data_IF_641261393677
#
_entry.id   IF_641261393677
#
_cell.length_a   1.000
_cell.length_b   1.000
_cell.length_c   1.000
_cell.angle_alpha   90.00
_cell.angle_beta   90.00
_cell.angle_gamma   90.00
#
_symmetry.space_group_name_H-M   'P 1'
#
loop_
_entity.id
_entity.type
_entity.pdbx_description
1 polymer ?
#
# COMPACT_ATOMS: atom_id res chain seq x y z
N UNK A 1 -20.87 -23.40 -1.89
CA UNK A 1 -20.26 -22.20 -2.23
C UNK A 1 -19.44 -22.60 -3.74
N UNK A 2 -19.91 -23.43 -3.88
CA UNK A 2 -18.83 -24.12 -5.14
C UNK A 2 -19.64 -23.87 -6.82
N UNK A 3 -21.23 -23.58 -6.21
CA UNK A 3 -22.14 -23.70 -7.35
C UNK A 3 -22.36 -22.91 -8.17
N UNK A 4 -21.99 -21.30 -7.62
CA UNK A 4 -22.25 -20.24 -8.42
C UNK A 4 -21.24 -19.60 -9.08
N UNK A 5 -19.71 -20.27 -8.63
CA UNK A 5 -18.67 -19.54 -9.51
C UNK A 5 -18.92 -20.38 -11.39
N UNK A 6 -19.26 -22.00 -10.94
CA UNK A 6 -19.73 -22.20 -12.47
C UNK A 6 -20.55 -21.78 -13.72
N UNK A 7 -21.64 -21.00 -13.17
CA UNK A 7 -22.98 -20.17 -13.41
C UNK A 7 -22.41 -19.06 -14.28
N UNK A 8 -21.55 -18.59 -13.96
CA UNK A 8 -20.97 -16.70 -14.19
C UNK A 8 -20.13 -17.25 -15.31
N UNK A 9 -19.35 -18.17 -15.34
CA UNK A 9 -18.23 -18.91 -16.73
C UNK A 9 -19.03 -19.34 -17.96
N UNK A 10 -20.10 -19.89 -17.54
CA UNK A 10 -21.74 -20.71 -18.34
C UNK A 10 -22.42 -19.20 -19.28
N UNK A 11 -22.38 -17.87 -18.38
CA UNK A 11 -23.24 -17.08 -19.22
C UNK A 11 -21.63 -16.69 -20.39
N UNK A 12 -20.83 -16.07 -19.77
CA UNK A 12 -20.02 -16.13 -21.13
C UNK A 12 -19.31 -16.88 -22.29
N UNK A 13 -20.01 -18.14 -21.82
CA UNK A 13 -19.33 -18.87 -22.93
C UNK A 13 -20.88 -19.03 -24.21
N UNK A 14 -21.45 -18.80 -23.42
CA UNK A 14 -23.12 -19.20 -24.57
C UNK A 14 -23.26 -17.45 -25.00
N UNK A 15 -22.54 -16.53 -24.60
CA UNK A 15 -22.91 -15.35 -25.48
C UNK A 15 -22.06 -15.22 -27.40
N UNK A 16 -20.77 -16.37 -26.72
CA UNK A 16 -19.65 -16.36 -28.08
C UNK A 16 -20.20 -17.09 -28.73
N UNK A 17 -21.75 -18.51 -28.87
CA UNK A 17 -21.30 -19.41 -30.14
C UNK A 17 -22.76 -19.24 -30.44
N UNK A 18 -23.37 -17.55 -30.22
CA UNK A 18 -24.54 -17.12 -31.05
C UNK A 18 -24.14 -16.28 -32.70
N UNK A 19 -22.66 -16.38 -33.19
CA UNK A 19 -22.26 -15.19 -33.77
C UNK A 19 -21.82 -16.25 -35.68
N UNK A 20 -22.17 -17.27 -35.43
CA UNK A 20 -21.49 -18.39 -36.87
C UNK A 20 -23.00 -19.63 -37.11
N UNK A 21 -23.75 -19.20 -37.52
CA UNK A 21 -24.66 -19.78 -38.54
C UNK A 21 -26.16 -18.79 -39.00
N UNK A 22 -26.07 -17.95 -39.45
CA UNK A 22 -27.50 -18.00 -40.54
C UNK A 22 -27.34 -17.17 -41.58
N UNK A 23 -27.30 -17.35 -42.90
CA UNK A 23 -27.63 -16.73 -44.12
C UNK A 23 -28.56 -15.84 -44.16
N UNK A 24 -28.33 -14.86 -44.85
CA UNK A 24 -29.16 -13.67 -45.49
C UNK A 24 -30.36 -13.84 -45.06
N UNK A 25 -31.47 -12.96 -43.79
CA UNK A 25 -32.52 -12.63 -44.30
C UNK A 25 -32.72 -11.15 -43.48
N UNK A 26 -33.03 -10.16 -43.69
CA UNK A 26 -33.03 -9.20 -43.19
C UNK A 26 -33.76 -9.07 -41.84
N UNK A 27 -32.97 -8.95 -40.94
CA UNK A 27 -33.44 -8.49 -39.03
C UNK A 27 -32.90 -7.23 -39.07
N UNK A 28 -33.65 -6.57 -38.63
CA UNK A 28 -33.44 -5.32 -37.72
C UNK A 28 -32.87 -5.27 -36.72
N UNK A 29 -31.81 -4.23 -36.23
CA UNK A 29 -30.96 -4.24 -35.08
C UNK A 29 -32.18 -4.00 -33.59
N UNK A 30 -32.16 -4.78 -33.10
CA UNK A 30 -33.05 -4.39 -31.97
C UNK A 30 -32.70 -5.22 -30.94
N UNK A 31 -31.59 -6.32 -30.82
CA UNK A 31 -31.29 -7.08 -29.84
C UNK A 31 -29.44 -6.81 -28.86
N UNK A 32 -28.75 -6.07 -29.74
CA UNK A 32 -27.39 -6.00 -29.41
C UNK A 32 -27.75 -4.92 -28.07
N UNK A 33 -28.31 -4.01 -28.11
CA UNK A 33 -28.54 -2.87 -27.12
C UNK A 33 -28.94 -3.00 -25.91
N UNK A 34 -29.77 -4.20 -25.69
CA UNK A 34 -30.24 -5.15 -24.32
C UNK A 34 -29.31 -5.65 -23.39
N UNK A 35 -28.62 -6.32 -24.38
CA UNK A 35 -27.58 -7.06 -23.83
C UNK A 35 -25.67 -6.84 -23.36
N UNK A 36 -25.70 -5.43 -23.98
CA UNK A 36 -24.92 -4.90 -23.81
C UNK A 36 -25.20 -3.72 -22.87
N UNK A 37 -26.53 -3.04 -22.42
CA UNK A 37 -27.35 -2.78 -21.14
C UNK A 37 -27.19 -3.59 -20.17
N UNK A 38 -27.69 -4.72 -19.77
CA UNK A 38 -27.58 -5.69 -18.67
C UNK A 38 -26.19 -6.61 -18.32
N UNK A 39 -25.08 -6.11 -19.09
CA UNK A 39 -23.76 -6.34 -19.30
C UNK A 39 -23.35 -5.32 -18.57
N UNK A 40 -23.75 -4.35 -19.09
CA UNK A 40 -22.78 -2.66 -18.46
C UNK A 40 -23.44 -2.51 -17.06
N UNK A 41 -25.13 -2.72 -16.65
CA UNK A 41 -25.42 -2.79 -15.26
C UNK A 41 -24.86 -4.14 -14.53
N UNK A 42 -24.69 -4.50 -14.90
CA UNK A 42 -24.12 -5.80 -13.47
C UNK A 42 -22.82 -5.72 -13.65
N UNK A 43 -21.91 -4.82 -14.08
CA UNK A 43 -20.23 -4.71 -13.92
C UNK A 43 -20.71 -3.34 -13.10
N UNK A 44 -21.20 -2.68 -13.36
CA UNK A 44 -22.00 -1.51 -12.30
C UNK A 44 -22.07 -1.50 -10.91
N UNK A 45 -22.74 -2.53 -10.67
CA UNK A 45 -23.30 -3.31 -9.73
C UNK A 45 -22.27 -3.71 -9.05
N UNK A 46 -21.77 -4.85 -9.82
CA UNK A 46 -20.69 -5.48 -9.28
C UNK A 46 -19.29 -4.50 -8.54
N UNK A 47 -19.26 -3.72 -9.45
CA UNK A 47 -18.16 -2.34 -9.02
C UNK A 47 -18.68 -1.55 -7.95
N UNK A 48 -19.81 -1.03 -7.82
CA UNK A 48 -20.73 -0.58 -6.81
C UNK A 48 -20.61 -1.56 -5.37
N UNK A 49 -20.31 -2.39 -5.29
CA UNK A 49 -20.44 -3.76 -4.33
C UNK A 49 -19.33 -3.22 -3.48
N UNK A 50 -18.16 -3.96 -4.85
CA UNK A 50 -16.75 -3.83 -4.50
C UNK A 50 -16.38 -2.57 -3.78
N UNK A 51 -16.42 -1.11 -4.19
CA UNK A 51 -16.46 -0.03 -3.76
C UNK A 51 -17.17 0.31 -2.08
N UNK A 52 -17.94 -0.59 -1.90
CA UNK A 52 -18.72 -0.51 -0.71
C UNK A 52 -17.98 -1.50 0.41
N UNK A 53 -17.76 -2.36 0.24
CA UNK A 53 -16.81 -3.29 0.55
C UNK A 53 -15.35 -2.92 0.83
N UNK A 54 -14.57 -2.27 0.22
CA UNK A 54 -13.76 -1.67 0.53
C UNK A 54 -13.52 -0.37 1.17
N UNK A 55 -14.61 0.52 1.24
CA UNK A 55 -14.89 1.53 2.04
C UNK A 55 -15.01 0.68 3.53
N UNK A 56 -16.20 -0.18 3.20
CA UNK A 56 -16.00 -0.86 5.24
C UNK A 56 -14.78 -1.39 5.41
N UNK A 57 -14.32 -2.03 5.20
CA UNK A 57 -12.62 -2.61 5.38
C UNK A 57 -12.02 -1.10 5.98
N UNK A 58 -11.71 -0.02 5.31
CA UNK A 58 -10.77 1.16 5.50
C UNK A 58 -11.00 1.65 6.42
N UNK A 59 -12.56 1.96 6.80
CA UNK A 59 -12.79 2.42 8.16
C UNK A 59 -12.76 1.49 9.04
N UNK A 60 -12.82 0.32 8.96
CA UNK A 60 -12.88 -0.74 10.08
C UNK A 60 -11.44 -0.30 10.90
N UNK A 61 -10.79 -0.93 9.85
CA UNK A 61 -8.95 -0.30 10.29
C UNK A 61 -8.59 0.51 10.63
N UNK A 62 -9.30 1.57 10.09
CA UNK A 62 -9.16 3.36 10.42
C UNK A 62 -9.63 3.69 12.15
N UNK A 63 -10.92 2.96 12.27
CA UNK A 63 -11.14 2.45 13.75
C UNK A 63 -10.10 2.07 14.35
N UNK A 64 -9.63 0.69 14.44
CA UNK A 64 -9.01 -0.24 14.80
C UNK A 64 -7.74 0.32 15.31
N UNK A 65 -6.82 0.80 14.48
CA UNK A 65 -5.95 1.40 14.25
C UNK A 65 -5.77 2.61 15.41
N UNK A 66 -6.83 3.35 15.46
CA UNK A 66 -6.84 4.65 15.90
C UNK A 66 -7.11 4.54 17.45
N UNK A 67 -8.45 3.36 17.45
CA UNK A 67 -8.30 2.97 18.69
C UNK A 67 -6.46 2.49 19.93
N UNK A 68 -6.06 1.87 19.52
CA UNK A 68 -4.58 1.81 19.60
C UNK A 68 -3.47 3.31 20.02
N UNK A 69 -3.77 3.54 18.86
CA UNK A 69 -3.20 5.05 18.73
C UNK A 69 -3.64 5.91 20.17
N UNK A 70 -5.16 5.95 20.61
CA UNK A 70 -5.32 6.71 21.18
C UNK A 70 -4.64 5.95 22.69
N UNK A 71 -5.08 4.57 22.71
CA UNK A 71 -4.74 4.24 23.91
C UNK A 71 -2.60 4.16 24.75
N UNK A 72 -2.40 4.52 23.57
CA UNK A 72 -0.95 5.04 23.43
C UNK A 72 -0.80 6.20 23.66
N UNK A 73 -1.65 7.20 23.96
CA UNK A 73 -1.93 8.77 23.81
C UNK A 73 -1.48 9.20 22.65
N UNK A 74 -1.44 9.24 21.42
CA UNK A 74 -0.98 9.33 20.04
C UNK A 74 -2.63 10.03 19.50
N UNK A 75 -2.11 10.68 18.41
CA UNK A 75 -3.30 11.69 17.93
C UNK A 75 -3.70 10.01 16.59
N UNK A 76 -4.69 10.46 16.33
CA UNK A 76 -5.75 9.86 14.84
C UNK A 76 -5.02 9.76 13.98
N UNK A 77 -4.57 8.90 13.04
CA UNK A 77 -4.45 9.04 11.46
C UNK A 77 -5.76 9.61 11.01
N UNK A 78 -5.51 9.54 9.96
CA UNK A 78 -6.67 9.88 8.54
C UNK A 78 -6.65 8.95 7.50
N UNK A 79 -7.31 8.22 6.69
CA UNK A 79 -7.55 7.87 5.40
C UNK A 79 -7.06 8.52 4.73
N UNK A 80 -5.76 8.37 4.07
CA UNK A 80 -5.52 8.62 2.49
C UNK A 80 -6.56 9.04 1.95
N UNK A 81 -6.28 9.61 0.52
CA UNK A 81 -7.25 10.21 -0.64
C UNK A 81 -7.01 8.86 -1.38
N UNK A 82 -8.06 8.66 -2.65
CA UNK A 82 -8.19 7.82 -3.83
C UNK A 82 -6.63 7.57 -3.98
N UNK A 83 -5.82 8.33 -4.51
CA UNK A 83 -4.50 7.61 -4.91
C UNK A 83 -3.65 7.07 -4.01
N UNK A 84 -3.72 7.62 -2.44
CA UNK A 84 -3.17 6.85 -1.42
C UNK A 84 -3.64 5.74 -1.47
N UNK A 85 -5.16 5.23 -1.09
CA UNK A 85 -6.05 3.88 -1.83
C UNK A 85 -6.08 3.25 -2.64
N UNK A 86 -5.59 3.71 -3.52
CA UNK A 86 -4.98 3.30 -5.36
C UNK A 86 -3.47 2.31 -5.36
N UNK A 87 -2.73 3.22 -4.52
CA UNK A 87 -1.07 2.34 -4.00
C UNK A 87 -1.45 1.39 -2.97
N UNK A 88 -1.97 1.64 -2.27
CA UNK A 88 -2.24 0.30 -1.17
C UNK A 88 -2.88 -1.03 -2.03
N UNK A 89 -4.06 -0.42 -2.48
CA UNK A 89 -4.92 -1.81 -3.56
C UNK A 89 -3.65 -2.44 -4.45
N UNK A 90 -2.74 -1.47 -5.33
CA UNK A 90 -1.91 -2.24 -6.24
C UNK A 90 -1.17 -3.54 -5.33
N UNK A 91 -0.86 -2.53 -3.89
CA UNK A 91 0.47 -3.15 -3.38
C UNK A 91 -0.19 -5.08 -3.24
N UNK A 92 -1.42 -4.88 -2.58
CA UNK A 92 -1.85 -6.04 -1.93
C UNK A 92 -2.35 -6.91 -3.39
N UNK A 93 -2.51 -6.57 -4.31
CA UNK A 93 -2.84 -7.86 -5.18
C UNK A 93 -0.75 -7.96 -5.91
N UNK A 94 -0.35 -7.00 -5.77
CA UNK A 94 1.16 -6.90 -6.20
C UNK A 94 1.79 -8.31 -5.25
N UNK A 95 1.35 -8.17 -3.42
CA UNK A 95 1.89 -9.46 -2.16
C UNK A 95 0.88 -10.95 -2.94
N UNK A 96 -0.10 -11.06 -3.23
CA UNK A 96 -0.87 -11.93 -3.85
C UNK A 96 0.27 -13.08 -4.78
N UNK A 97 0.75 -12.17 -5.91
CA UNK A 97 2.09 -12.99 -6.63
C UNK A 97 3.26 -12.94 -6.32
N UNK A 98 3.88 -12.16 -5.22
CA UNK A 98 5.30 -11.82 -4.73
C UNK A 98 4.89 -11.30 -3.25
N UNK A 99 5.00 -12.13 -2.33
CA UNK A 99 4.65 -11.89 -0.82
C UNK A 99 6.19 -11.63 -0.01
N UNK A 100 6.46 -10.20 -0.45
CA UNK A 100 7.60 -9.41 -0.10
C UNK A 100 7.52 -7.76 -0.13
N UNK A 101 8.55 -7.28 0.78
CA UNK A 101 8.45 -6.09 0.51
C UNK A 101 9.22 -5.30 -0.50
N UNK A 102 10.08 -6.57 -2.10
CA UNK A 102 10.21 -5.99 -2.96
C UNK A 102 9.61 -6.38 -4.24
N UNK A 103 8.96 -5.52 -4.83
CA UNK A 103 7.79 -5.46 -5.62
C UNK A 103 8.05 -6.17 -6.47
N UNK A 104 6.97 -6.76 -7.83
CA UNK A 104 7.13 -7.58 -8.59
C UNK A 104 8.28 -7.01 -9.63
N UNK A 105 8.29 -5.82 -9.66
CA UNK A 105 9.23 -4.94 -10.75
C UNK A 105 10.86 -4.74 -10.03
N UNK A 106 10.68 -5.54 -9.38
CA UNK A 106 12.20 -5.36 -8.41
C UNK A 106 12.37 -4.26 -7.28
N UNK A 107 11.57 -3.05 -7.37
CA UNK A 107 11.83 -2.09 -6.40
C UNK A 107 11.24 -2.54 -5.40
N UNK A 108 11.44 -1.44 -4.05
CA UNK A 108 11.39 -1.51 -2.92
C UNK A 108 9.79 -0.58 -2.95
N UNK A 109 9.10 -1.41 -1.99
CA UNK A 109 7.63 -0.91 -1.48
C UNK A 109 6.96 0.31 -1.67
N UNK A 110 7.62 1.15 -1.13
CA UNK A 110 7.55 2.79 -0.86
C UNK A 110 7.55 3.35 -2.19
N UNK A 111 8.30 2.67 -3.37
CA UNK A 111 8.54 3.51 -4.55
C UNK A 111 6.99 3.65 -5.25
N UNK A 112 6.14 2.86 -4.89
CA UNK A 112 4.39 3.13 -5.12
C UNK A 112 4.01 4.29 -4.80
N UNK A 113 4.61 5.10 -4.01
CA UNK A 113 3.64 6.20 -3.64
C UNK A 113 3.92 7.15 -4.55
N UNK A 114 5.52 7.12 -5.23
CA UNK A 114 6.03 8.25 -6.61
C UNK A 114 5.26 7.96 -8.09
N UNK A 115 4.65 6.50 -8.09
CA UNK A 115 4.44 5.88 -9.00
C UNK A 115 2.49 6.40 -9.48
N UNK A 116 2.40 6.63 -8.15
CA UNK A 116 0.81 7.11 -7.65
C UNK A 116 1.07 8.36 -7.78
N UNK A 117 1.74 9.25 -7.88
CA UNK A 117 1.83 10.67 -7.80
C UNK A 117 1.47 11.37 -6.30
N UNK A 118 2.12 10.56 -5.55
CA UNK A 118 2.04 10.65 -3.71
C UNK A 118 3.14 11.26 -3.79
N UNK A 119 3.26 12.56 -2.72
CA UNK A 119 4.63 13.51 -2.54
C UNK A 119 5.13 13.26 -0.95
N UNK A 120 3.73 12.20 -0.32
CA UNK A 120 3.87 11.90 1.12
C UNK A 120 5.66 10.75 1.20
N UNK A 121 5.55 11.29 2.56
CA UNK A 121 6.85 10.05 2.85
C UNK A 121 5.72 8.67 3.41
N UNK A 122 6.37 7.96 2.56
CA UNK A 122 6.15 6.34 3.11
C UNK A 122 6.83 6.40 4.62
N UNK A 123 6.22 6.08 5.57
CA UNK A 123 6.70 5.98 6.99
C UNK A 123 7.26 4.52 7.12
N UNK A 124 6.15 3.83 6.59
CA UNK A 124 6.30 2.36 6.64
C UNK A 124 5.19 0.99 5.96
N UNK A 125 5.53 0.29 5.71
CA UNK A 125 4.04 -0.95 5.15
C UNK A 125 3.59 -2.10 6.03
N UNK A 126 2.41 -2.27 6.47
CA UNK A 126 2.35 -3.58 7.41
C UNK A 126 1.22 -4.36 6.48
N UNK A 127 1.82 -5.47 6.28
CA UNK A 127 1.30 -6.49 5.33
C UNK A 127 0.82 -8.14 5.96
N UNK A 128 -0.29 -8.33 5.73
CA UNK A 128 -0.51 -9.91 6.31
C UNK A 128 -1.49 -10.38 5.16
N UNK A 129 -1.48 -11.72 4.89
CA UNK A 129 -1.73 -12.56 4.29
C UNK A 129 -2.62 -13.98 4.86
N UNK A 130 -4.05 -14.44 4.42
CA UNK A 130 -4.56 -15.28 5.26
C UNK A 130 -5.73 -15.11 6.42
N UNK A 131 -5.92 -13.82 6.56
CA UNK A 131 -6.40 -13.54 7.70
C UNK A 131 -7.95 -12.96 7.17
N UNK A 132 -9.13 -12.97 7.33
CA UNK A 132 -10.09 -12.45 7.15
C UNK A 132 -11.22 -11.48 7.12
N UNK A 133 -10.19 -10.96 8.15
CA UNK A 133 -11.15 -9.53 9.01
C UNK A 133 -10.34 -8.45 9.59
N UNK A 134 -10.28 -7.17 9.26
CA UNK A 134 -9.50 -6.22 9.53
C UNK A 134 -8.84 -6.36 11.39
N UNK A 135 -10.10 -6.69 12.30
CA UNK A 135 -9.56 -6.76 13.66
C UNK A 135 -8.84 -7.85 14.01
N UNK A 136 -8.85 -8.93 12.86
CA UNK A 136 -7.71 -10.10 13.00
C UNK A 136 -6.39 -10.18 12.51
N UNK A 137 -5.95 -9.03 11.36
CA UNK A 137 -5.11 -8.08 10.87
C UNK A 137 -4.46 -7.09 12.13
N UNK A 138 -5.25 -6.16 12.51
CA UNK A 138 -4.48 -5.54 13.71
C UNK A 138 -4.17 -6.31 14.33
N UNK A 139 -5.37 -7.20 15.60
CA UNK A 139 -4.15 -8.10 16.52
C UNK A 139 -3.10 -8.52 16.38
N UNK A 140 -2.69 -9.33 15.17
CA UNK A 140 -1.69 -10.02 15.01
C UNK A 140 -0.59 -8.52 14.63
N UNK A 141 -0.89 -7.73 14.17
CA UNK A 141 0.09 -6.68 13.78
C UNK A 141 0.61 -6.21 14.75
N UNK A 142 -0.27 -5.77 15.81
CA UNK A 142 -0.09 -5.29 17.10
C UNK A 142 0.93 -6.48 17.97
N UNK A 143 0.85 -7.58 17.85
CA UNK A 143 1.68 -8.36 18.85
C UNK A 143 3.12 -8.71 18.10
N UNK A 144 3.45 -7.68 16.48
CA UNK A 144 5.13 -8.27 15.68
C UNK A 144 5.40 -6.72 16.10
N UNK A 145 6.32 -6.74 17.04
CA UNK A 145 7.69 -5.31 17.30
C UNK A 145 7.40 -4.31 15.98
N UNK A 146 8.05 -4.57 14.99
CA UNK A 146 7.94 -3.73 14.11
C UNK A 146 6.51 -3.05 13.11
N UNK A 147 5.90 -4.06 13.13
CA UNK A 147 4.34 -3.49 12.56
C UNK A 147 3.47 -2.71 13.99
N UNK A 148 3.47 -2.60 15.14
CA UNK A 148 3.29 -2.18 16.35
C UNK A 148 3.64 -1.14 16.17
N UNK A 149 5.42 -0.99 16.11
CA UNK A 149 5.88 0.45 16.24
C UNK A 149 5.74 1.46 14.83
N UNK A 150 5.29 0.86 13.11
CA UNK A 150 4.72 1.45 12.60
C UNK A 150 3.52 2.11 12.64
N UNK A 151 2.39 1.33 13.38
CA UNK A 151 1.07 1.76 13.51
C UNK A 151 1.18 2.93 14.51
N UNK A 152 2.17 2.74 15.45
CA UNK A 152 2.08 3.27 16.88
C UNK A 152 3.04 4.87 16.64
N UNK A 153 3.41 4.61 15.56
CA UNK A 153 4.49 6.28 15.04
C UNK A 153 3.65 7.50 15.31
N UNK A 154 5.04 8.65 16.15
CA UNK A 154 4.19 9.59 16.17
C UNK A 154 4.02 10.52 15.30
N UNK A 155 4.54 10.17 14.10
CA UNK A 155 5.10 10.91 13.29
C UNK A 155 3.89 11.01 12.56
N UNK A 156 3.08 9.77 12.01
CA UNK A 156 1.96 9.67 11.23
C UNK A 156 0.78 9.89 11.09
N UNK A 157 0.21 10.53 10.16
CA UNK A 157 -0.70 11.37 9.98
C UNK A 157 -1.83 10.60 9.08
N UNK A 158 -1.32 10.16 8.39
CA UNK A 158 -2.17 9.15 7.28
C UNK A 158 -1.83 7.91 7.29
N UNK A 159 -3.22 6.78 6.44
CA UNK A 159 -3.12 5.76 6.57
C UNK A 159 -3.82 5.29 5.26
N UNK A 160 -3.29 4.71 4.51
CA UNK A 160 -3.87 3.81 3.12
C UNK A 160 -4.27 2.13 3.12
N UNK A 161 -5.34 1.81 3.00
CA UNK A 161 -5.83 0.42 2.99
C UNK A 161 -5.77 -0.15 1.88
N UNK A 162 -5.30 -1.05 1.75
CA UNK A 162 -5.55 -1.98 0.29
C UNK A 162 -5.96 -3.55 0.98
N UNK A 163 -6.76 -4.18 0.03
CA UNK A 163 -7.65 -5.50 -0.13
C UNK A 163 -7.55 -6.01 -1.52
N UNK A 164 -6.51 -7.44 -1.41
CA UNK A 164 -7.17 -8.36 -2.69
C UNK A 164 -7.36 -9.43 -1.70
N UNK A 165 -8.40 -10.31 -3.18
CA UNK A 165 -8.88 -11.39 -2.86
C UNK A 165 -8.50 -12.20 -3.51
N UNK A 166 -8.00 -13.34 -3.56
CA UNK A 166 -7.25 -14.28 -4.64
C UNK A 166 -6.16 -14.94 -4.38
N UNK A 167 -5.66 -15.28 -5.14
CA UNK A 167 -4.15 -16.53 -4.96
C UNK A 167 -3.90 -16.98 -3.98
N UNK A 168 -2.98 -17.45 -3.38
CA UNK A 168 -2.73 -19.07 -2.86
C UNK A 168 -3.24 -18.77 -0.94
N UNK A 169 -3.36 -17.17 -0.52
CA UNK A 169 -3.65 -17.13 0.70
C UNK A 169 -5.04 -16.82 0.68
N UNK A 170 -5.17 -16.36 -0.46
CA UNK A 170 -7.11 -15.83 -0.59
C UNK A 170 -7.14 -14.83 0.13
N UNK A 171 -6.61 -13.84 1.19
CA UNK A 171 -6.99 -12.56 1.60
C UNK A 171 -5.37 -11.93 1.66
N UNK A 172 -5.38 -10.67 1.23
CA UNK A 172 -3.75 -10.37 1.74
C UNK A 172 -4.26 -8.90 1.65
N UNK A 173 -4.00 -7.98 2.63
CA UNK A 173 -4.33 -6.84 3.75
C UNK A 173 -2.74 -5.96 3.70
N UNK A 174 -3.10 -4.84 3.56
CA UNK A 174 -1.72 -4.02 3.22
C UNK A 174 -2.70 -2.73 4.00
N UNK A 175 -1.50 -2.12 4.83
CA UNK A 175 -1.84 -0.59 5.43
C UNK A 175 -0.22 -0.03 5.02
N UNK A 176 0.07 1.22 4.66
CA UNK A 176 0.89 2.07 4.10
C UNK A 176 0.53 3.20 5.24
N UNK A 177 1.35 3.82 5.97
CA UNK A 177 1.62 4.68 7.17
C UNK A 177 2.35 5.56 6.23
N UNK A 178 2.17 7.03 6.05
CA UNK A 178 2.49 8.22 5.56
C UNK A 178 2.36 9.43 6.28
N UNK A 179 3.20 10.47 6.20
CA UNK A 179 2.97 11.73 6.47
C UNK A 179 3.48 12.76 5.42
N UNK A 180 3.19 14.39 5.68
CA UNK A 180 3.65 14.87 4.33
C UNK A 180 5.36 15.02 4.98
N UNK A 181 5.69 15.20 3.55
CA UNK A 181 7.40 14.96 3.63
C UNK A 181 7.84 15.63 4.09
N UNK A 182 7.99 16.95 4.18
CA UNK A 182 8.39 18.31 5.11
C UNK A 182 8.16 18.06 6.15
N UNK A 183 7.20 17.35 7.09
CA UNK A 183 7.36 16.99 8.58
C UNK A 183 8.32 15.39 9.19
N UNK A 184 8.08 14.80 8.28
CA UNK A 184 8.87 13.59 8.30
C UNK A 184 10.24 13.68 8.06
N UNK A 185 11.03 14.61 7.22
CA UNK A 185 12.47 15.04 7.21
C UNK A 185 12.92 15.73 7.91
N UNK A 186 12.17 16.93 8.70
CA UNK A 186 12.74 17.82 9.53
C UNK A 186 13.24 16.94 10.89
N UNK A 187 12.15 16.22 11.39
CA UNK A 187 12.58 15.56 12.64
C UNK A 187 13.57 14.31 12.62
N UNK A 188 13.46 13.45 12.25
CA UNK A 188 14.42 12.10 11.74
C UNK A 188 15.64 12.49 12.04
N UNK A 189 15.75 13.75 11.07
CA UNK A 189 17.49 14.05 11.58
C UNK A 189 17.72 14.65 12.69
N UNK A 190 16.98 15.08 13.24
CA UNK A 190 17.21 15.37 14.47
C UNK A 190 17.34 13.98 15.63
N UNK A 191 16.48 13.74 15.26
CA UNK A 191 16.05 12.22 16.36
C UNK A 191 17.50 11.29 15.92
N UNK A 192 17.57 10.98 14.65
CA UNK A 192 19.34 9.86 14.51
C UNK A 192 20.20 11.14 15.51
N UNK A 193 20.70 12.37 15.26
CA UNK A 193 21.47 13.10 15.90
C UNK A 193 21.25 12.75 17.29
N UNK A 194 20.37 12.94 17.97
CA UNK A 194 19.72 12.48 19.71
C UNK A 194 20.26 11.56 19.97
N UNK A 195 19.53 10.03 19.44
CA UNK A 195 19.93 9.02 19.46
C UNK A 195 21.34 8.55 19.97
N UNK A 196 22.39 8.83 18.49
CA UNK A 196 23.55 8.74 18.20
C UNK A 196 24.02 9.74 20.04
N UNK A 197 23.91 10.61 19.83
CA UNK A 197 24.18 11.35 21.06
C UNK A 197 24.48 11.01 22.47
N UNK A 198 23.30 9.93 22.82
CA UNK A 198 22.56 9.58 23.30
C UNK A 198 23.94 8.18 23.59
N UNK A 199 24.00 7.52 22.52
CA UNK A 199 24.72 6.12 22.63
C UNK A 199 26.43 6.98 22.83
N UNK A 200 26.73 8.02 22.26
CA UNK A 200 28.20 8.88 22.77
C UNK A 200 28.16 8.68 23.84
N UNK A 201 27.45 9.39 24.49
CA UNK A 201 27.38 9.82 26.04
C UNK A 201 27.92 8.55 27.20
N UNK A 202 27.08 7.48 27.04
CA UNK A 202 27.26 5.80 27.44
C UNK A 202 28.71 5.80 27.74
N UNK A 203 29.64 6.28 26.56
CA UNK A 203 31.02 5.90 26.17
C UNK A 203 32.15 7.40 26.61
N UNK A 204 31.52 8.97 27.37
CA UNK A 204 32.44 9.89 27.80
C UNK A 204 32.76 11.01 26.65
N UNK A 205 32.06 10.75 25.56
CA UNK A 205 32.10 11.08 24.22
C UNK A 205 31.80 12.17 23.79
N UNK A 206 32.51 13.14 23.37
CA UNK A 206 31.38 14.34 23.03
C UNK A 206 30.52 14.23 22.08
N UNK A 207 29.29 15.09 22.11
CA UNK A 207 28.63 15.30 21.55
C UNK A 207 28.49 15.86 19.61
N UNK A 208 28.02 15.15 19.02
CA UNK A 208 27.93 15.72 17.34
C UNK A 208 26.84 16.83 17.17
N UNK A 209 27.26 17.16 16.63
CA UNK A 209 26.42 18.70 15.78
C UNK A 209 25.97 17.97 14.43
N UNK A 210 24.60 18.72 14.29
CA UNK A 210 24.10 18.48 12.65
C UNK A 210 25.33 19.30 11.61
N UNK A 211 25.36 18.53 10.53
CA UNK A 211 26.08 18.93 9.51
C UNK A 211 25.50 20.36 9.25
N UNK A 212 26.31 20.88 8.49
CA UNK A 212 25.91 21.89 7.49
C UNK A 212 24.83 21.73 6.39
N UNK A 213 24.64 22.49 5.55
CA UNK A 213 23.77 22.50 4.45
C UNK A 213 24.31 21.85 3.48
N UNK A 214 25.91 21.98 3.22
CA UNK A 214 26.45 20.73 2.29
C UNK A 214 26.67 19.68 2.26
N UNK A 215 26.73 19.41 3.55
CA UNK A 215 27.17 18.13 4.41
C UNK A 215 25.77 17.67 4.51
N UNK A 216 24.62 17.85 4.75
CA UNK A 216 23.32 17.63 4.94
C UNK A 216 22.70 17.34 3.45
N UNK A 217 23.36 18.50 2.51
CA UNK A 217 23.00 17.73 0.69
C UNK A 217 23.73 16.66 0.30
N UNK A 218 24.42 16.56 0.73
CA UNK A 218 25.66 15.49 0.61
C UNK A 218 25.21 13.81 1.10
N UNK A 219 24.69 13.92 2.41
CA UNK A 219 24.23 13.03 2.99
C UNK A 219 22.85 12.28 2.34
N UNK A 220 22.25 13.60 1.82
CA UNK A 220 20.86 13.13 0.98
C UNK A 220 20.85 12.38 -0.25
N UNK A 221 21.71 13.19 -0.74
CA UNK A 221 21.88 12.71 -2.65
C UNK A 221 22.67 11.26 -2.18
N UNK A 222 23.44 11.16 -1.17
CA UNK A 222 23.77 9.67 -0.74
C UNK A 222 22.65 8.75 -0.46
N UNK A 223 22.03 8.96 0.39
CA UNK A 223 20.78 8.25 0.64
C UNK A 223 19.79 7.77 -0.92
N UNK A 224 19.73 8.79 -1.24
CA UNK A 224 19.25 8.29 -2.93
C UNK A 224 19.76 7.65 -3.73
N UNK A 225 20.92 7.72 -4.00
CA UNK A 225 22.21 6.87 -4.64
C UNK A 225 21.83 5.02 -3.86
N UNK A 226 21.72 5.05 -2.51
CA UNK A 226 21.67 3.75 -1.86
C UNK A 226 20.38 3.38 -2.08
N UNK A 227 19.46 3.96 -1.94
CA UNK A 227 18.01 3.76 -2.11
C UNK A 227 17.96 2.92 -4.02
N UNK A 228 18.74 3.02 -4.77
CA UNK A 228 19.35 2.56 -6.37
C UNK A 228 19.97 1.48 -5.93
N UNK A 229 21.06 1.63 -4.76
CA UNK A 229 21.88 0.59 -5.41
C UNK A 229 22.73 0.26 -3.89
N UNK A 230 22.22 -0.74 -3.21
CA UNK A 230 22.93 -0.71 -2.07
C UNK A 230 24.88 -0.79 -1.94
N UNK A 231 25.11 -0.14 -1.98
CA UNK A 231 26.75 -0.42 -1.95
C UNK A 231 27.76 0.92 -1.15
N UNK A 232 28.97 0.50 -1.14
CA UNK A 232 29.59 1.76 -0.47
C UNK A 232 30.17 2.29 -1.99
N UNK A 233 30.25 1.77 -2.98
CA UNK A 233 30.72 2.26 -4.67
C UNK A 233 29.93 3.43 -5.08
N UNK A 234 29.49 4.18 -5.77
CA UNK A 234 28.61 5.23 -5.82
C UNK A 234 28.37 5.20 -6.96
N UNK A 235 26.98 5.43 -7.65
CA UNK A 235 26.85 4.92 -9.31
C UNK A 235 27.71 5.39 -9.99
N UNK A 236 28.58 6.46 -10.06
CA UNK A 236 29.58 7.21 -11.11
C UNK A 236 30.40 6.78 -10.17
N UNK A 237 30.86 5.29 -9.20
CA UNK A 237 31.80 4.84 -9.51
C UNK A 237 32.93 5.09 -8.36
N UNK A 238 32.59 6.23 -7.90
CA UNK A 238 34.09 6.78 -6.72
C UNK A 238 33.33 6.07 -5.34
N UNK A 239 34.13 6.21 -4.63
CA UNK A 239 34.03 5.59 -2.87
C UNK A 239 33.13 6.76 -2.51
N UNK A 240 32.34 6.40 -1.23
CA UNK A 240 31.41 7.34 -0.38
C UNK A 240 32.65 8.27 0.48
N UNK A 241 33.61 8.04 0.56
CA UNK A 241 34.84 8.60 1.43
C UNK A 241 35.88 9.27 0.03
#
# INVERSE_FOLDING_TARGET
MKLEMRTLKNIAAAAMTLAVVFGAASLKPVTANAAEASVSASIEEENSYISFQDEAYQNEFLRRVNNERVKAGLKPVQLGDSSHNSAAQERAKELASSYSYVRPNGQRDFTIFAENGINDASVGENYIAGVSTPDAAVDQWMNIDFARERMLNADVTTMSVGHYEGGVYNNYWVLIFSCPENSYTSNYRQEVLNLVNAERAKYGLQPLVMGDAKLTAAAQQRAEEIATVNSHVRPNGTTCC
#
